data_IF_807315439269
#
_entry.id   IF_807315439269
#
_cell.length_a   1.000
_cell.length_b   1.000
_cell.length_c   1.000
_cell.angle_alpha   90.00
_cell.angle_beta   90.00
_cell.angle_gamma   90.00
#
_symmetry.space_group_name_H-M   'P 1'
#
loop_
_entity.id
_entity.type
_entity.pdbx_description
1 polymer ?
#
# COMPACT_ATOMS: atom_id res chain seq x y z
N UNK A 1 -29.89 -68.72 -38.92
CA UNK A 1 -30.42 -69.37 -37.44
C UNK A 1 -29.58 -69.10 -35.68
N UNK A 2 -30.44 -68.80 -35.64
CA UNK A 2 -30.59 -68.81 -33.66
C UNK A 2 -29.42 -70.07 -33.44
N UNK A 3 -29.25 -69.87 -31.90
CA UNK A 3 -29.51 -69.02 -30.52
C UNK A 3 -27.83 -67.89 -29.64
N UNK A 4 -28.90 -67.06 -29.19
CA UNK A 4 -28.18 -66.14 -28.04
C UNK A 4 -27.41 -67.78 -26.81
N UNK A 5 -27.18 -67.65 -25.73
CA UNK A 5 -27.28 -67.33 -24.52
C UNK A 5 -25.88 -67.39 -23.99
N UNK A 6 -25.54 -66.36 -22.89
CA UNK A 6 -25.90 -65.88 -21.54
C UNK A 6 -25.76 -64.74 -21.07
N UNK A 7 -26.74 -64.14 -20.42
CA UNK A 7 -26.24 -62.65 -19.65
C UNK A 7 -25.36 -63.34 -18.31
N UNK A 8 -24.67 -62.98 -17.96
CA UNK A 8 -23.84 -62.60 -16.54
C UNK A 8 -24.06 -61.14 -16.27
N UNK A 9 -24.64 -61.04 -14.90
CA UNK A 9 -24.52 -59.88 -14.41
C UNK A 9 -23.49 -59.93 -13.02
N UNK A 10 -22.38 -59.81 -13.06
CA UNK A 10 -21.41 -59.58 -12.19
C UNK A 10 -21.71 -58.18 -10.88
N UNK A 11 -22.06 -58.12 -10.31
CA UNK A 11 -22.36 -56.84 -9.54
C UNK A 11 -20.98 -56.13 -9.06
N UNK A 12 -20.61 -55.65 -9.57
CA UNK A 12 -19.46 -54.74 -9.35
C UNK A 12 -19.28 -53.79 -7.71
N UNK A 13 -18.84 -54.08 -6.60
CA UNK A 13 -19.22 -53.40 -5.47
C UNK A 13 -18.43 -51.98 -6.06
N UNK A 14 -18.83 -50.57 -5.63
CA UNK A 14 -18.24 -49.63 -5.92
C UNK A 14 -17.68 -49.26 -4.83
N UNK A 15 -15.61 -49.55 -5.14
CA UNK A 15 -14.90 -48.67 -4.36
C UNK A 15 -15.10 -47.18 -4.30
N UNK A 16 -15.91 -46.62 -2.99
CA UNK A 16 -15.69 -45.18 -3.00
C UNK A 16 -13.81 -45.02 -2.81
N UNK A 17 -13.43 -44.02 -3.67
CA UNK A 17 -12.40 -43.08 -3.16
C UNK A 17 -12.33 -42.17 -2.84
N UNK A 18 -12.03 -42.32 -1.29
CA UNK A 18 -12.53 -40.97 -0.66
C UNK A 18 -10.67 -39.79 -1.07
N UNK A 19 -11.08 -38.99 -2.02
CA UNK A 19 -10.47 -38.16 -2.44
C UNK A 19 -10.21 -37.43 -0.84
N UNK A 20 -9.00 -37.64 -0.47
CA UNK A 20 -8.83 -36.01 0.80
C UNK A 20 -8.15 -34.96 0.02
N UNK A 21 -8.88 -33.96 0.03
CA UNK A 21 -8.41 -32.72 -0.76
C UNK A 21 -7.40 -32.01 0.71
N UNK A 22 -6.44 -32.46 0.88
CA UNK A 22 -5.58 -31.99 1.58
C UNK A 22 -5.12 -30.56 0.85
N UNK A 23 -6.25 -29.38 1.15
CA UNK A 23 -5.60 -27.85 1.13
C UNK A 23 -4.14 -27.90 1.94
N UNK A 24 -3.12 -28.03 1.41
CA UNK A 24 -1.94 -27.45 1.80
C UNK A 24 -1.73 -25.79 2.00
N UNK A 25 -2.30 -25.08 2.41
CA UNK A 25 -2.08 -23.63 2.82
C UNK A 25 -0.41 -23.45 3.14
N UNK A 26 0.04 -23.17 2.11
CA UNK A 26 1.36 -22.59 2.17
C UNK A 26 0.92 -21.50 2.24
N UNK A 27 1.74 -21.31 3.85
CA UNK A 27 1.42 -19.49 4.54
C UNK A 27 2.68 -19.14 3.77
N UNK A 28 3.05 -18.67 2.67
CA UNK A 28 3.99 -17.53 2.55
C UNK A 28 3.58 -16.50 3.65
N UNK A 29 4.46 -16.56 4.36
CA UNK A 29 5.10 -14.92 4.99
C UNK A 29 5.43 -14.00 3.99
N UNK A 30 5.11 -12.86 4.25
CA UNK A 30 5.77 -12.07 3.06
C UNK A 30 6.97 -11.89 3.62
N UNK A 31 7.86 -11.35 2.77
CA UNK A 31 9.65 -11.53 2.59
C UNK A 31 9.27 -9.64 3.17
N UNK A 32 10.00 -9.40 4.72
CA UNK A 32 10.56 -7.79 4.27
C UNK A 32 11.63 -7.57 3.57
N UNK A 33 11.08 -6.80 2.75
CA UNK A 33 12.13 -5.65 1.84
C UNK A 33 13.48 -5.48 3.14
N UNK A 34 14.75 -5.23 2.72
CA UNK A 34 15.71 -5.13 3.48
C UNK A 34 16.02 -3.71 2.74
N UNK A 35 16.01 -2.64 3.50
CA UNK A 35 16.26 -1.32 3.02
C UNK A 35 17.71 -1.25 2.41
N UNK A 36 18.51 -0.49 1.67
CA UNK A 36 19.62 -0.33 1.72
C UNK A 36 20.29 0.77 2.52
N UNK A 37 19.37 1.60 2.46
CA UNK A 37 19.74 2.98 3.58
C UNK A 37 18.26 2.80 4.73
N UNK A 38 18.72 3.13 5.93
CA UNK A 38 17.44 3.49 6.65
C UNK A 38 16.92 4.39 6.39
N UNK A 39 15.64 4.33 6.21
CA UNK A 39 14.25 5.67 5.59
C UNK A 39 14.17 5.86 5.05
N UNK A 40 14.71 4.80 3.43
CA UNK A 40 14.07 5.13 2.18
C UNK A 40 12.60 4.85 1.84
N UNK A 41 12.27 5.51 0.88
CA UNK A 41 10.93 5.20 0.61
C UNK A 41 11.02 3.86 -0.38
N UNK A 42 10.19 2.44 -0.01
CA UNK A 42 10.54 1.74 -0.90
C UNK A 42 9.03 1.19 -1.92
N UNK A 43 8.91 2.35 -3.26
CA UNK A 43 7.71 1.78 -3.92
C UNK A 43 8.22 0.54 -4.66
N UNK A 44 6.83 -0.21 -4.56
CA UNK A 44 6.10 -1.38 -5.38
C UNK A 44 5.10 -1.65 -6.50
N UNK A 45 5.01 -2.13 -7.26
CA UNK A 45 3.97 -2.12 -8.04
C UNK A 45 2.91 -3.60 -7.62
N UNK A 46 1.83 -3.73 -6.86
CA UNK A 46 0.93 -4.48 -6.35
C UNK A 46 -0.60 -4.24 -7.34
N UNK A 47 -0.95 -4.93 -8.13
CA UNK A 47 -2.10 -5.42 -8.60
C UNK A 47 -2.05 -3.73 -9.72
N UNK A 48 -1.11 -3.73 -10.34
CA UNK A 48 -0.87 -2.71 -11.55
C UNK A 48 -0.81 -1.38 -10.52
N UNK A 49 -1.11 -0.86 -9.69
CA UNK A 49 -1.52 0.28 -8.65
C UNK A 49 0.41 0.49 -8.29
N UNK A 50 1.16 1.59 -8.08
CA UNK A 50 2.29 1.82 -7.26
C UNK A 50 1.91 2.21 -5.83
N UNK A 51 2.52 1.20 -5.37
CA UNK A 51 2.16 1.42 -3.67
C UNK A 51 3.79 1.41 -3.07
N UNK A 52 3.66 2.12 -1.52
CA UNK A 52 4.77 1.94 -0.83
C UNK A 52 4.56 0.75 -0.04
N UNK A 53 6.00 -0.27 -0.13
CA UNK A 53 6.22 -1.35 0.44
C UNK A 53 5.96 -1.10 2.21
N UNK A 54 5.11 -2.00 2.88
CA UNK A 54 5.30 -2.14 4.17
C UNK A 54 7.04 -2.63 4.88
N UNK A 55 8.14 -2.07 4.31
CA UNK A 55 8.63 -1.44 4.87
C UNK A 55 8.57 -1.29 6.71
N UNK A 56 9.39 -2.30 7.10
CA UNK A 56 9.20 -2.57 9.06
C UNK A 56 8.75 -1.36 9.63
N UNK A 57 7.67 -1.28 10.21
CA UNK A 57 7.24 -0.32 11.09
C UNK A 57 8.34 0.13 12.37
N UNK A 58 9.21 0.91 11.80
CA UNK A 58 10.45 1.53 12.82
C UNK A 58 9.72 2.20 13.55
N UNK A 59 9.36 1.69 14.54
CA UNK A 59 8.49 2.57 16.26
C UNK A 59 9.36 3.87 16.20
N UNK A 60 8.43 4.98 16.23
CA UNK A 60 9.25 6.45 16.64
C UNK A 60 9.96 6.72 17.66
N UNK A 61 10.43 5.52 18.30
CA UNK A 61 11.85 5.61 19.37
C UNK A 61 13.02 6.19 19.05
N UNK A 62 12.89 6.86 17.48
CA UNK A 62 14.06 7.37 17.13
C UNK A 62 14.14 8.17 16.15
N UNK A 63 13.46 9.44 16.63
CA UNK A 63 13.34 10.52 16.20
C UNK A 63 14.52 11.46 15.80
N UNK A 64 16.30 10.49 16.01
CA UNK A 64 17.32 10.83 15.20
C UNK A 64 17.71 9.60 14.03
N UNK A 65 16.42 9.19 13.79
CA UNK A 65 17.14 8.22 12.51
C UNK A 65 15.84 8.47 11.32
N UNK A 66 16.25 9.25 10.28
CA UNK A 66 15.66 9.14 9.34
C UNK A 66 15.17 7.69 8.96
N UNK A 67 13.36 7.73 8.36
CA UNK A 67 12.15 6.83 7.96
C UNK A 67 11.15 6.93 8.66
N UNK A 68 10.52 5.68 8.36
CA UNK A 68 9.17 5.57 8.59
C UNK A 68 8.36 5.72 9.86
N UNK A 69 8.18 7.03 10.30
CA UNK A 69 7.39 7.44 11.62
C UNK A 69 6.49 6.92 12.18
N UNK A 70 5.74 6.29 11.06
CA UNK A 70 4.60 5.61 11.75
C UNK A 70 3.65 5.09 10.33
N UNK A 71 2.83 3.85 10.72
CA UNK A 71 1.78 3.13 9.84
C UNK A 71 0.60 3.93 10.64
N UNK A 72 -0.06 5.13 10.54
CA UNK A 72 -1.12 5.16 11.27
C UNK A 72 -2.46 5.60 9.99
N UNK A 73 -3.45 4.49 10.26
CA UNK A 73 -4.51 4.26 9.66
C UNK A 73 -4.29 3.82 7.81
N UNK A 74 -3.44 2.87 7.37
CA UNK A 74 -2.87 3.21 6.32
C UNK A 74 -1.77 4.28 5.35
N UNK A 75 -1.88 5.41 6.16
CA UNK A 75 -1.13 6.55 5.63
C UNK A 75 0.01 5.72 6.29
N UNK A 76 1.13 6.04 5.29
CA UNK A 76 2.90 6.14 5.57
C UNK A 76 3.40 7.97 5.77
N UNK A 77 4.45 8.15 6.90
CA UNK A 77 5.28 8.98 7.16
C UNK A 77 6.24 8.78 6.52
N UNK A 78 7.24 9.64 6.08
CA UNK A 78 8.86 9.09 5.78
C UNK A 78 9.09 10.81 6.57
N UNK A 79 10.18 10.75 7.54
CA UNK A 79 11.25 11.77 7.56
C UNK A 79 12.34 12.06 6.80
N UNK A 80 12.43 13.65 7.06
CA UNK A 80 13.82 14.13 6.34
C UNK A 80 13.83 15.22 8.12
N UNK A 81 15.26 15.37 7.76
CA UNK A 81 15.71 16.59 8.59
C UNK A 81 16.50 17.49 7.61
N UNK A 82 15.65 19.04 7.78
CA UNK A 82 16.91 19.85 6.92
C UNK A 82 17.80 20.59 7.90
N UNK A 83 18.78 20.79 7.55
CA UNK A 83 20.63 21.00 8.19
C UNK A 83 21.01 20.15 7.99
N UNK A 84 20.67 18.64 7.61
CA UNK A 84 21.74 17.49 7.44
C UNK A 84 23.12 18.02 7.01
N UNK A 85 24.32 17.22 7.01
CA UNK A 85 25.15 17.37 6.26
C UNK A 85 25.35 17.78 4.94
N UNK A 86 24.57 17.01 4.11
CA UNK A 86 24.44 16.77 2.70
C UNK A 86 23.87 17.50 2.23
N UNK A 87 22.34 18.38 2.43
CA UNK A 87 21.68 19.70 2.32
C UNK A 87 21.81 20.73 2.41
N UNK A 88 23.09 20.64 3.71
CA UNK A 88 23.34 22.21 4.03
C UNK A 88 21.93 22.93 5.27
N UNK A 89 22.08 23.86 5.26
CA UNK A 89 21.17 24.14 6.45
C UNK A 89 19.56 23.81 6.69
N UNK A 90 19.41 24.34 5.50
CA UNK A 90 18.00 24.16 4.99
C UNK A 90 17.24 23.14 3.81
N UNK A 91 18.11 22.16 3.55
CA UNK A 91 17.79 21.50 2.70
C UNK A 91 18.17 19.85 3.33
N UNK A 92 17.74 18.71 2.59
CA UNK A 92 18.10 17.48 2.96
C UNK A 92 17.62 16.55 1.36
N UNK A 93 18.99 15.23 1.39
CA UNK A 93 18.38 14.92 0.33
C UNK A 93 17.90 13.07 0.81
N UNK A 94 16.88 13.18 2.09
CA UNK A 94 16.39 11.93 2.63
C UNK A 94 14.88 12.45 2.32
N UNK A 95 13.54 11.46 2.58
CA UNK A 95 14.32 10.24 1.68
C UNK A 95 14.71 9.75 0.92
N UNK A 96 15.51 8.77 0.85
CA UNK A 96 15.82 8.63 -0.68
C UNK A 96 14.53 7.80 -1.27
N UNK A 97 14.70 7.48 -2.41
CA UNK A 97 13.68 6.32 -2.91
C UNK A 97 14.51 5.03 -3.35
N UNK A 98 14.15 3.60 -3.14
CA UNK A 98 14.66 3.03 -3.33
C UNK A 98 13.47 1.52 -4.20
N UNK A 99 13.55 1.20 -5.51
CA UNK A 99 13.19 0.40 -5.94
C UNK A 99 13.89 -0.45 -6.38
N UNK A 100 13.56 -2.04 -6.00
CA UNK A 100 13.97 -3.05 -6.27
C UNK A 100 13.16 -4.35 -7.25
N UNK A 101 13.84 -4.17 -8.51
CA UNK A 101 13.31 -6.30 -9.06
C UNK A 101 14.03 -7.06 -8.44
N UNK A 102 12.74 -8.26 -8.06
CA UNK A 102 12.35 -9.10 -7.76
C UNK A 102 12.75 -9.48 -6.11
N UNK A 103 12.58 -8.49 -5.61
CA UNK A 103 12.63 -8.61 -3.70
C UNK A 103 10.98 -8.58 -3.45
N UNK A 104 9.78 -8.63 -4.16
CA UNK A 104 8.65 -9.10 -3.93
C UNK A 104 8.18 -10.13 -4.59
N UNK A 105 7.51 -10.93 -4.12
CA UNK A 105 7.37 -12.24 -4.90
C UNK A 105 6.01 -12.23 -5.89
N UNK A 106 6.51 -11.97 -7.18
CA UNK A 106 5.39 -11.72 -8.13
C UNK A 106 5.74 -10.59 -9.19
N UNK A 107 7.08 -9.32 -8.73
CA UNK A 107 6.79 -7.97 -9.49
C UNK A 107 8.16 -8.63 -10.26
N UNK A 108 7.48 -8.18 -12.29
CA UNK A 108 7.89 -7.98 -13.15
C UNK A 108 9.35 -6.98 -13.18
N UNK A 109 9.80 -6.63 -11.97
CA UNK A 109 10.39 -5.52 -11.32
C UNK A 109 9.58 -4.08 -12.31
N UNK A 110 10.53 -2.76 -11.92
CA UNK A 110 9.71 -1.49 -12.39
C UNK A 110 9.99 -1.20 -13.93
N UNK A 111 9.38 -1.40 -15.03
CA UNK A 111 9.88 -1.51 -16.66
C UNK A 111 11.12 -0.44 -16.96
N UNK A 112 11.72 -1.18 -17.41
CA UNK A 112 13.41 -1.10 -17.32
C UNK A 112 13.34 0.25 -18.55
N UNK A 113 14.08 1.24 -18.05
CA UNK A 113 14.26 2.05 -18.44
C UNK A 113 13.46 3.67 -18.53
N UNK A 114 12.57 2.90 -17.56
CA UNK A 114 11.11 4.02 -17.11
C UNK A 114 11.86 4.54 -16.14
N UNK A 115 10.86 6.07 -16.25
CA UNK A 115 10.92 7.19 -15.47
C UNK A 115 9.98 6.64 -14.04
N UNK A 116 10.57 7.03 -12.67
CA UNK A 116 9.88 7.06 -11.69
C UNK A 116 9.81 8.65 -11.13
N UNK A 117 8.52 9.18 -10.88
CA UNK A 117 8.07 10.80 -11.01
C UNK A 117 7.31 10.84 -9.49
N UNK A 118 7.60 11.81 -9.07
CA UNK A 118 6.10 12.64 -7.88
C UNK A 118 5.13 13.79 -8.83
N UNK A 119 4.08 13.88 -8.52
CA UNK A 119 3.40 14.70 -8.86
C UNK A 119 3.04 15.29 -7.47
N UNK A 120 3.51 16.81 -7.42
CA UNK A 120 3.17 17.98 -5.62
C UNK A 120 1.23 17.84 -5.76
N UNK A 121 0.47 17.16 -4.31
CA UNK A 121 -0.36 17.28 -4.47
C UNK A 121 -0.64 18.69 -3.37
N UNK A 122 -1.89 18.91 -2.79
CA UNK A 122 -2.39 19.85 -1.54
C UNK A 122 -1.78 21.16 -1.20
N UNK A 123 -1.19 21.48 -0.65
CA UNK A 123 -0.54 22.57 0.75
C UNK A 123 0.46 21.93 1.26
N UNK A 124 1.54 23.17 1.36
CA UNK A 124 2.59 23.17 2.61
C UNK A 124 1.48 23.09 4.09
N UNK A 125 1.56 22.09 4.72
CA UNK A 125 1.48 22.18 5.98
C UNK A 125 2.81 22.24 7.26
N UNK A 126 2.12 22.99 8.10
CA UNK A 126 3.32 23.50 9.34
C UNK A 126 2.97 23.23 10.57
N UNK A 127 3.74 22.48 11.31
CA UNK A 127 3.46 22.70 12.48
C UNK A 127 4.09 23.62 13.34
N UNK A 128 3.14 24.39 14.33
CA UNK A 128 2.92 25.58 15.10
C UNK A 128 2.88 25.43 16.19
N UNK A 129 3.35 23.92 16.71
CA UNK A 129 3.74 23.77 18.11
C UNK A 129 2.13 22.88 19.09
N UNK A 130 1.16 23.55 18.30
CA UNK A 130 0.06 22.77 18.68
C UNK A 130 -1.15 22.14 17.62
N UNK A 131 -1.06 22.49 16.45
CA UNK A 131 -1.97 22.08 15.56
C UNK A 131 -0.89 21.92 14.03
N UNK A 132 -1.52 20.70 13.37
CA UNK A 132 -1.24 21.25 11.42
C UNK A 132 -1.52 22.59 10.88
N UNK A 133 -1.34 23.54 10.66
CA UNK A 133 -1.80 24.52 9.62
C UNK A 133 -1.50 24.56 8.37
N UNK A 134 -1.90 25.34 7.94
CA UNK A 134 -1.54 25.65 5.80
C UNK A 134 0.03 26.57 6.42
N UNK A 135 0.63 26.33 5.67
CA UNK A 135 2.42 26.65 5.78
C UNK A 135 2.21 28.65 5.52
N UNK A 136 2.96 29.01 6.64
CA UNK A 136 3.30 30.31 6.59
C UNK A 136 3.40 31.27 5.66
N UNK A 137 2.64 32.54 5.46
CA UNK A 137 3.10 33.07 4.09
C UNK A 137 4.23 33.47 3.86
N UNK A 138 4.74 33.60 2.75
CA UNK A 138 6.15 33.53 2.20
C UNK A 138 6.89 32.11 2.77
N UNK A 139 6.96 30.83 3.06
CA UNK A 139 7.26 29.84 2.92
C UNK A 139 7.17 28.71 1.65
N UNK A 140 8.19 28.49 1.55
CA UNK A 140 8.06 27.98 0.70
C UNK A 140 8.53 26.52 0.68
N UNK A 141 8.29 25.13 0.64
CA UNK A 141 9.10 23.99 0.55
C UNK A 141 8.94 23.60 -0.88
N UNK A 142 10.51 23.38 -1.51
CA UNK A 142 10.89 22.87 -2.85
C UNK A 142 11.53 21.89 -3.09
N UNK A 143 11.66 20.57 -4.26
CA UNK A 143 12.06 19.65 -4.39
C UNK A 143 12.57 19.88 -5.82
N UNK A 144 14.04 19.53 -5.89
CA UNK A 144 14.81 19.32 -7.08
C UNK A 144 14.76 18.32 -7.33
N UNK A 145 14.47 18.04 -9.14
CA UNK A 145 14.13 16.92 -9.50
C UNK A 145 15.77 16.41 -10.51
N UNK A 146 15.84 15.34 -10.71
CA UNK A 146 16.99 14.51 -11.09
C UNK A 146 17.28 15.30 -12.39
N UNK A 147 16.34 16.59 -13.44
CA UNK A 147 16.73 16.91 -13.92
C UNK A 147 16.75 18.42 -14.17
N UNK A 148 16.72 19.06 -12.65
CA UNK A 148 16.95 20.28 -12.18
C UNK A 148 15.46 21.10 -12.11
N UNK A 149 14.38 20.33 -12.36
CA UNK A 149 13.73 21.25 -12.01
C UNK A 149 12.82 21.37 -10.45
N UNK A 150 12.15 22.16 -10.45
CA UNK A 150 11.45 22.60 -9.19
C UNK A 150 10.09 22.64 -9.10
N UNK A 151 9.86 21.55 -8.27
CA UNK A 151 8.55 21.39 -7.49
C UNK A 151 8.52 22.11 -6.44
N UNK A 152 7.38 22.88 -6.28
CA UNK A 152 7.39 23.54 -4.25
C UNK A 152 5.79 23.38 -4.01
N UNK A 153 5.69 23.53 -2.57
CA UNK A 153 4.77 23.63 -1.71
C UNK A 153 4.34 24.37 -1.18
N UNK A 154 3.36 25.57 -1.06
CA UNK A 154 3.12 26.97 0.02
C UNK A 154 1.98 26.28 0.59
N UNK A 155 1.67 27.47 1.54
CA UNK A 155 0.76 27.74 2.47
C UNK A 155 -0.55 27.86 1.40
N UNK A 156 -0.48 28.00 0.00
CA UNK A 156 -1.61 28.30 -0.87
C UNK A 156 -2.34 27.19 -2.09
N UNK A 157 -1.07 26.79 -2.00
CA UNK A 157 -0.93 25.20 -3.50
C UNK A 157 0.47 24.60 -3.23
N UNK A 158 0.19 24.08 -5.00
CA UNK A 158 1.78 23.63 -5.08
C UNK A 158 1.83 24.44 -6.11
N UNK A 159 2.87 24.50 -6.80
CA UNK A 159 3.87 25.02 -8.36
C UNK A 159 3.15 24.58 -9.21
N UNK A 160 2.88 25.76 -10.48
CA UNK A 160 1.52 25.40 -11.52
C UNK A 160 2.22 24.06 -12.49
N UNK A 161 3.54 23.43 -12.66
CA UNK A 161 3.92 22.51 -12.51
C UNK A 161 3.94 21.50 -11.47
N UNK A 162 3.34 20.44 -11.57
CA UNK A 162 3.59 20.30 -10.16
C UNK A 162 4.43 18.78 -10.15
N UNK A 163 4.74 18.52 -11.76
CA UNK A 163 5.93 17.44 -12.31
C UNK A 163 7.47 17.34 -11.84
N UNK A 164 7.69 16.15 -10.73
CA UNK A 164 9.12 15.93 -10.98
C UNK A 164 9.52 14.76 -11.51
N UNK A 165 10.88 14.30 -11.56
CA UNK A 165 11.58 12.79 -11.91
C UNK A 165 12.55 12.43 -10.30
N UNK A 166 12.40 11.38 -10.16
CA UNK A 166 12.78 11.03 -9.22
C UNK A 166 14.07 10.30 -9.71
N UNK A 167 13.73 9.40 -10.47
CA UNK A 167 15.07 8.38 -10.98
C UNK A 167 14.38 7.49 -12.93
N UNK A 168 15.75 7.26 -12.98
CA UNK A 168 15.52 5.97 -14.08
C UNK A 168 15.43 4.70 -13.88
N UNK A 169 14.92 3.67 -14.03
CA UNK A 169 15.16 2.46 -13.95
C UNK A 169 16.58 1.67 -14.66
N UNK A 170 17.10 1.17 -14.03
CA UNK A 170 18.23 0.32 -14.41
C UNK A 170 18.39 -1.16 -13.97
N UNK A 171 18.11 -1.95 -15.08
CA UNK A 171 17.62 -3.41 -14.74
C UNK A 171 16.66 -3.63 -13.86
N UNK A 172 15.75 -2.69 -14.14
CA UNK A 172 14.28 -2.56 -13.31
C UNK A 172 14.14 -2.42 -11.66
N UNK A 173 15.82 -2.09 -11.84
CA UNK A 173 15.72 -0.95 -10.10
C UNK A 173 15.71 0.22 -10.08
N UNK A 174 15.97 1.25 -9.32
CA UNK A 174 15.82 2.81 -9.16
C UNK A 174 16.08 2.88 -7.91
N UNK A 175 17.53 3.42 -7.55
CA UNK A 175 18.16 4.30 -5.97
C UNK A 175 18.24 5.12 -6.29
N UNK A 176 17.68 6.34 -5.84
CA UNK A 176 17.83 7.68 -6.33
C UNK A 176 17.39 8.79 -4.80
N UNK A 177 18.67 9.71 -4.70
CA UNK A 177 17.90 11.07 -3.82
C UNK A 177 17.48 12.18 -4.68
N UNK A 178 16.56 12.74 -4.14
CA UNK A 178 16.43 14.23 -4.75
C UNK A 178 16.36 15.25 -3.78
N UNK A 179 16.61 16.42 -3.58
CA UNK A 179 16.83 17.41 -2.45
C UNK A 179 15.36 18.24 -2.11
N UNK A 180 15.28 17.73 -0.62
CA UNK A 180 14.57 19.13 -0.65
C UNK A 180 14.88 19.97 0.21
N UNK A 181 13.89 21.15 0.55
CA UNK A 181 14.28 22.41 0.26
C UNK A 181 13.78 23.41 1.26
N UNK A 182 14.22 23.72 2.05
CA UNK A 182 12.91 24.61 2.71
C UNK A 182 13.50 27.08 2.78
N UNK A 183 12.84 27.69 2.43
CA UNK A 183 13.42 28.77 2.29
C UNK A 183 14.03 29.48 3.39
N UNK A 184 14.88 30.24 3.13
CA UNK A 184 15.40 30.82 4.68
C UNK A 184 14.77 31.78 5.44
N UNK A 185 13.47 32.36 4.70
CA UNK A 185 12.51 32.88 5.85
C UNK A 185 11.24 31.77 6.65
N UNK A 186 11.53 30.61 6.00
CA UNK A 186 10.54 29.55 6.74
C UNK A 186 10.87 29.67 7.96
N UNK A 187 9.81 29.38 9.11
CA UNK A 187 10.31 29.43 10.77
C UNK A 187 10.34 28.01 11.43
N UNK A 188 11.32 27.35 12.29
CA UNK A 188 11.59 26.30 13.37
C UNK A 188 10.13 25.56 13.11
N UNK A 189 10.24 24.74 13.28
CA UNK A 189 8.75 23.78 13.25
C UNK A 189 9.22 22.18 11.83
N UNK A 190 7.92 22.04 12.11
CA UNK A 190 7.78 20.68 11.27
C UNK A 190 7.49 21.03 9.88
N UNK A 191 7.55 20.67 8.92
CA UNK A 191 6.76 20.90 7.57
C UNK A 191 6.82 19.50 6.86
N UNK A 192 5.08 19.66 6.25
CA UNK A 192 3.74 18.02 5.97
C UNK A 192 4.09 18.56 4.64
N UNK A 193 4.57 17.64 3.38
CA UNK A 193 4.07 18.04 2.00
C UNK A 193 3.20 16.68 1.36
N UNK A 194 2.80 16.84 0.68
CA UNK A 194 2.39 15.41 -0.03
C UNK A 194 2.26 15.29 -1.60
N UNK A 195 2.44 14.09 -2.05
CA UNK A 195 2.75 13.76 -3.07
C UNK A 195 2.43 12.37 -3.81
N UNK A 196 1.99 11.99 -4.84
CA UNK A 196 2.01 10.65 -5.48
C UNK A 196 2.95 10.45 -6.44
N UNK A 197 3.17 9.37 -6.30
CA UNK A 197 4.12 8.60 -7.31
C UNK A 197 3.69 7.80 -8.57
N UNK A 198 4.04 8.27 -9.58
CA UNK A 198 3.83 7.71 -11.27
C UNK A 198 5.08 7.32 -11.67
N UNK A 199 4.41 6.14 -12.91
CA UNK A 199 5.53 5.75 -13.94
C UNK A 199 5.29 6.20 -15.15
N UNK A 200 6.36 6.64 -15.80
CA UNK A 200 6.72 6.89 -16.91
C UNK A 200 7.36 6.69 -17.83
N UNK A 201 6.88 5.89 -19.02
CA UNK A 201 7.67 5.27 -20.25
C UNK A 201 9.18 5.99 -20.51
N UNK A 202 10.20 5.59 -20.95
CA UNK A 202 11.47 5.96 -21.08
C UNK A 202 11.41 6.71 -22.30
N UNK A 203 11.50 8.19 -21.66
CA UNK A 203 11.77 8.97 -22.83
C UNK A 203 12.81 8.96 -24.12
N UNK A 204 12.64 8.75 -24.96
CA UNK A 204 13.71 9.33 -26.02
C UNK A 204 14.61 10.69 -26.20
N UNK A 205 13.98 11.42 -25.28
CA UNK A 205 15.26 12.47 -24.62
C UNK A 205 14.88 12.43 -22.78
N UNK A 206 15.75 11.89 -22.29
CA UNK A 206 16.02 12.40 -20.63
C UNK A 206 16.11 13.35 -20.31
N UNK A 207 16.42 14.64 -21.04
CA UNK A 207 16.90 16.16 -21.04
C UNK A 207 15.39 16.99 -21.02
N UNK A 208 14.88 16.62 -21.93
CA UNK A 208 13.67 17.39 -22.00
C UNK A 208 12.01 15.82 -22.35
N UNK A 209 11.74 15.13 -21.27
CA UNK A 209 11.15 13.94 -21.19
C UNK A 209 9.43 14.84 -21.63
N UNK A 210 8.41 14.13 -22.06
CA UNK A 210 7.41 14.94 -22.46
C UNK A 210 6.50 15.31 -21.47
N UNK A 211 5.64 15.94 -21.02
CA UNK A 211 4.97 15.97 -19.39
C UNK A 211 4.07 14.74 -19.47
N UNK A 212 4.27 14.63 -17.96
CA UNK A 212 3.45 13.38 -17.49
C UNK A 212 1.80 13.51 -18.02
N UNK A 213 1.60 12.18 -18.12
CA UNK A 213 0.59 12.76 -19.05
C UNK A 213 -0.42 10.98 -19.70
N UNK A 214 -1.51 10.75 -19.75
CA UNK A 214 -2.08 9.74 -19.93
C UNK A 214 -1.28 8.45 -21.16
N UNK A 215 -0.73 9.46 -22.33
CA UNK A 215 -0.38 8.92 -23.35
C UNK A 215 1.25 8.47 -22.87
N UNK A 216 1.80 8.74 -22.01
CA UNK A 216 3.10 8.45 -21.28
C UNK A 216 3.40 8.17 -20.02
N UNK A 217 2.52 7.13 -19.38
CA UNK A 217 2.20 6.32 -18.72
C UNK A 217 2.86 4.99 -18.99
N UNK A 218 3.85 4.82 -18.11
CA UNK A 218 4.29 2.81 -18.13
C UNK A 218 2.95 2.31 -18.21
N UNK A 219 2.76 0.77 -19.41
CA UNK A 219 1.29 0.48 -19.30
C UNK A 219 1.26 -0.51 -18.41
N UNK A 220 -0.21 -0.55 -17.66
CA UNK A 220 -0.55 -1.13 -16.77
C UNK A 220 0.03 -0.94 -15.70
N UNK A 221 0.29 0.33 -14.70
CA UNK A 221 1.14 1.24 -13.52
C UNK A 221 0.07 2.16 -13.57
N UNK A 222 -0.48 2.13 -12.58
CA UNK A 222 -1.59 3.44 -12.00
C UNK A 222 -1.08 4.08 -11.00
N UNK A 223 -1.06 5.29 -10.62
CA UNK A 223 -0.19 6.27 -9.91
C UNK A 223 -0.53 5.79 -8.38
N UNK A 224 0.13 6.06 -7.39
CA UNK A 224 0.43 5.62 -6.34
C UNK A 224 -0.92 6.53 -5.38
N UNK A 225 -1.60 6.30 -4.34
CA UNK A 225 -2.30 7.03 -3.41
C UNK A 225 -1.21 8.04 -2.62
N UNK A 226 -1.75 9.33 -2.51
CA UNK A 226 -0.95 10.05 -2.01
C UNK A 226 0.13 9.90 -0.85
N UNK A 227 1.24 9.98 -0.76
CA UNK A 227 2.36 9.78 0.25
C UNK A 227 2.97 11.14 0.93
N UNK A 228 2.85 11.06 2.50
CA UNK A 228 3.15 11.85 3.20
C UNK A 228 4.72 12.14 3.84
N UNK A 229 5.47 13.31 2.95
CA UNK A 229 6.58 13.26 4.06
C UNK A 229 6.24 14.96 5.41
N UNK A 230 7.39 14.31 6.28
CA UNK A 230 7.20 15.74 7.60
C UNK A 230 8.65 15.77 7.75
N UNK A 231 9.26 16.83 7.45
CA UNK A 231 10.53 17.25 7.48
C UNK A 231 10.72 17.88 9.13
N UNK A 232 11.54 18.32 9.91
CA UNK A 232 11.84 18.54 10.77
C UNK A 232 12.89 20.24 10.24
N UNK A 233 12.39 21.12 11.17
CA UNK A 233 12.90 22.44 10.53
C UNK A 233 13.79 23.02 12.28
N UNK A 234 15.02 22.42 12.61
CA UNK A 234 15.03 22.95 13.94
C UNK A 234 14.16 22.69 15.57
N UNK A 235 13.46 21.67 15.44
CA UNK A 235 12.77 21.23 16.38
C UNK A 235 13.84 20.52 17.03
N UNK A 236 13.56 20.21 18.34
CA UNK A 236 13.91 19.18 19.46
C UNK A 236 13.84 17.84 18.28
N UNK A 237 14.12 16.77 19.01
CA UNK A 237 13.43 14.77 18.42
C UNK A 237 12.42 14.93 19.14
N UNK A 238 11.86 15.19 20.69
CA UNK A 238 10.61 15.06 21.40
C UNK A 238 9.62 16.23 20.61
N UNK A 239 9.96 17.63 20.43
CA UNK A 239 9.04 18.50 19.60
C UNK A 239 8.89 17.95 18.11
N UNK A 240 9.52 17.24 17.42
CA UNK A 240 9.30 16.67 16.49
C UNK A 240 8.29 15.24 15.83
N UNK A 241 8.80 14.56 17.11
CA UNK A 241 8.09 13.41 17.69
C UNK A 241 6.31 13.46 18.10
N UNK A 242 6.36 14.39 18.64
CA UNK A 242 4.76 15.35 19.32
C UNK A 242 4.18 16.02 18.05
N UNK A 243 5.22 16.46 16.80
CA UNK A 243 4.41 16.78 16.01
C UNK A 243 3.64 15.87 14.88
N UNK A 244 4.49 14.55 14.72
CA UNK A 244 4.13 13.84 13.74
C UNK A 244 2.92 12.86 14.73
N UNK A 245 3.00 12.91 15.81
CA UNK A 245 1.87 11.74 16.80
C UNK A 245 0.56 12.39 16.36
N UNK A 246 0.70 14.11 16.05
CA UNK A 246 -0.50 14.38 15.92
C UNK A 246 -1.40 14.22 14.82
N UNK A 247 -0.18 13.88 13.94
CA UNK A 247 -1.01 13.60 12.92
C UNK A 247 -1.83 12.40 12.74
N UNK A 248 -1.93 11.80 13.57
CA UNK A 248 -2.82 10.80 14.02
C UNK A 248 -5.13 11.23 13.44
N UNK A 249 -5.46 10.56 12.24
CA UNK A 249 -6.52 10.60 11.80
C UNK A 249 -7.33 10.00 12.89
N UNK A 250 -8.83 10.87 12.97
CA UNK A 250 -9.78 10.50 13.92
C UNK A 250 -9.99 9.10 13.60
N UNK A 251 -10.19 8.14 15.19
CA UNK A 251 -9.80 6.57 14.95
C UNK A 251 -11.07 6.00 13.91
N UNK A 252 -10.52 4.71 12.75
CA UNK A 252 -11.75 4.42 11.81
C UNK A 252 -12.99 4.43 12.37
N UNK A 253 -14.33 4.30 11.46
CA UNK A 253 -15.43 4.42 11.96
C UNK A 253 -15.55 3.07 12.79
N UNK A 254 -16.54 2.93 13.97
CA UNK A 254 -16.34 1.76 14.63
C UNK A 254 -17.22 0.33 13.79
N UNK A 255 -16.54 -0.35 13.60
CA UNK A 255 -17.54 -1.31 12.73
C UNK A 255 -18.74 -1.10 13.35
N UNK A 256 -20.06 -1.55 12.04
CA UNK A 256 -21.07 -1.39 12.25
C UNK A 256 -21.54 -2.31 13.26
N UNK A 257 -22.22 -1.84 14.24
CA UNK A 257 -22.61 -2.79 15.36
C UNK A 257 -23.52 -4.08 14.89
N UNK A 258 -22.85 -5.21 14.52
CA UNK A 258 -23.79 -6.02 13.83
C UNK A 258 -25.73 -5.91 13.82
N UNK A 259 -25.74 -5.76 12.78
CA UNK A 259 -27.51 -4.85 12.89
C UNK A 259 -27.95 -7.29 13.34
N UNK A 260 -28.54 -6.94 14.50
CA UNK A 260 -29.05 -8.14 14.90
C UNK A 260 -29.76 -8.07 14.13
N UNK A 261 -30.12 -8.91 12.80
CA UNK A 261 -31.09 -9.18 12.00
C UNK A 261 -32.34 -9.87 12.65
N UNK A 262 -33.10 -9.41 13.21
CA UNK A 262 -34.41 -10.02 13.94
C UNK A 262 -34.76 -11.56 13.03
N UNK A 263 -34.62 -12.56 13.62
CA UNK A 263 -34.54 -13.69 13.26
C UNK A 263 -35.64 -14.09 12.76
N UNK A 264 -36.65 -14.17 11.43
CA UNK A 264 -37.93 -14.37 11.26
C UNK A 264 -38.53 -15.19 12.72
N UNK A 265 -39.35 -15.31 12.98
CA UNK A 265 -39.96 -16.60 14.00
C UNK A 265 -40.29 -17.52 13.09
N UNK A 266 -40.35 -17.19 12.07
CA UNK A 266 -40.99 -18.35 11.31
C UNK A 266 -39.16 -19.45 11.08
N UNK A 267 -38.16 -18.88 10.28
CA UNK A 267 -36.94 -19.80 10.66
C UNK A 267 -36.69 -21.31 11.59
N UNK A 268 -37.01 -20.97 12.80
CA UNK A 268 -37.53 -21.94 13.66
C UNK A 268 -38.31 -22.56 13.48
N UNK A 269 -39.37 -22.42 13.03
CA UNK A 269 -40.80 -23.50 13.16
C UNK A 269 -40.49 -24.49 11.95
N UNK A 270 -39.60 -23.93 10.72
CA UNK A 270 -39.14 -24.78 9.70
C UNK A 270 -38.22 -26.25 9.84
N UNK A 271 -37.06 -26.02 11.06
CA UNK A 271 -36.16 -26.32 11.37
C UNK A 271 -36.63 -27.68 12.41
N UNK A 272 -38.03 -27.72 13.04
CA UNK A 272 -38.55 -28.63 14.03
C UNK A 272 -39.32 -29.81 12.94
N UNK A 273 -39.90 -29.08 12.16
CA UNK A 273 -41.00 -29.57 11.48
C UNK A 273 -39.95 -31.02 10.22
N UNK A 274 -38.72 -30.26 9.77
CA UNK A 274 -38.03 -30.92 9.23
C UNK A 274 -36.94 -32.51 10.14
N UNK A 275 -37.01 -32.37 11.66
CA UNK A 275 -36.56 -32.62 12.07
C UNK A 275 -37.87 -33.69 13.01
N UNK A 276 -38.84 -33.64 12.88
CA UNK A 276 -40.12 -34.48 13.14
C UNK A 276 -40.55 -35.61 11.91
N UNK A 277 -39.88 -34.85 10.61
CA UNK A 277 -40.71 -36.40 9.22
C UNK A 277 -39.53 -37.38 9.34
N UNK A 278 -37.89 -36.38 9.52
CA UNK A 278 -37.22 -37.91 9.78
C UNK A 278 -37.56 -39.16 10.84
N UNK A 279 -37.72 -38.11 12.02
CA UNK A 279 -38.16 -39.62 12.89
C UNK A 279 -39.35 -40.23 12.39
N UNK A 280 -40.34 -39.59 11.83
CA UNK A 280 -41.34 -40.47 11.54
C UNK A 280 -41.24 -41.69 10.57
N UNK A 281 -40.13 -42.08 9.88
CA UNK A 281 -39.49 -42.78 8.48
C UNK A 281 -38.82 -44.30 9.22
N UNK A 282 -38.49 -43.87 10.39
CA UNK A 282 -37.84 -45.31 11.19
C UNK A 282 -38.73 -45.97 12.24
N UNK A 283 -40.22 -45.61 11.71
CA UNK A 283 -41.05 -46.52 12.37
C UNK A 283 -41.62 -47.47 11.81
N UNK A 284 -41.47 -47.79 10.36
CA UNK A 284 -42.21 -48.59 9.59
C UNK A 284 -42.05 -50.34 10.05
N UNK A 285 -42.64 -51.27 10.44
CA UNK A 285 -42.07 -52.22 10.83
C UNK A 285 -42.24 -53.19 9.81
N UNK A 286 -41.26 -53.62 9.20
CA UNK A 286 -40.69 -54.50 7.61
C UNK A 286 -41.48 -55.83 8.22
N UNK A 287 -43.04 -55.76 7.35
CA UNK A 287 -43.58 -57.40 6.86
C UNK A 287 -42.90 -57.94 6.57
N UNK A 288 -42.36 -59.07 7.21
CA UNK A 288 -41.80 -60.45 7.03
C UNK A 288 -43.14 -61.18 5.56
N UNK A 289 -42.17 -60.80 5.27
CA UNK A 289 -42.71 -62.01 4.46
C UNK A 289 -42.68 -63.41 3.93
N UNK A 290 -42.94 -64.25 5.15
CA UNK A 290 -42.70 -65.78 4.72
C UNK A 290 -43.71 -66.76 3.33
N UNK A 291 -42.95 -67.52 2.91
CA UNK A 291 -43.27 -67.99 1.71
C UNK A 291 -42.35 -69.38 1.52
N UNK A 292 -43.16 -70.71 2.20
CA UNK A 292 -43.07 -72.08 2.04
C UNK A 292 -42.90 -72.47 0.35
#
# INVERSE_FOLDING_TARGET
MRPNPSCRRSAATPWLFGSVLSASLLGLTPVAAVPLHAGDIFPLVEAGVIRIANGATVSATSATTHGVLAALAGQRFFSGDFGDIRGGALATDNPGFDWRSGVFLGDSGFPNGSLLGLQAVGQLGFWNGSTWVAGPAGSTLSVDDVLGRRVSWTGSGVSTDPHGFIGQASGGSIHSHINFSVNSGSPVGAWLVNFRLFSQVAPTNLFNPPPPGPGNRSPGIADSAPVTLVFNRGLSAAGFTAAVDSLQLPPPPAPPTPQQVPLPAGALLLGFALLAFSARRQLEPTRACEIC
#
